data_IF_936115066243
#
_entry.id   IF_936115066243
#
_cell.length_a   1.000
_cell.length_b   1.000
_cell.length_c   1.000
_cell.angle_alpha   90.00
_cell.angle_beta   90.00
_cell.angle_gamma   90.00
#
_symmetry.space_group_name_H-M   'P 1'
#
loop_
_entity.id
_entity.type
_entity.pdbx_description
1 polymer ?
#
# COMPACT_ATOMS: atom_id res chain seq x y z
N UNK A 1 -18.47 6.19 14.68
CA UNK A 1 -18.91 6.37 13.24
C UNK A 1 -19.21 5.22 12.51
N UNK A 2 -20.06 4.73 11.88
CA UNK A 2 -20.36 3.15 11.39
C UNK A 2 -20.58 4.06 9.65
N UNK A 3 -19.06 4.00 9.20
CA UNK A 3 -19.06 3.92 7.42
C UNK A 3 -19.72 2.28 7.33
N UNK A 4 -20.57 2.17 6.39
CA UNK A 4 -21.03 1.49 5.34
C UNK A 4 -20.61 1.45 4.29
N UNK A 5 -19.08 1.00 4.10
CA UNK A 5 -18.48 1.00 2.16
C UNK A 5 -18.26 -0.14 2.58
N UNK A 6 -18.62 -0.70 0.83
CA UNK A 6 -18.38 -1.64 0.11
C UNK A 6 -17.00 -2.08 -0.39
N UNK A 7 -16.57 -2.26 0.14
CA UNK A 7 -15.03 -2.40 -0.62
C UNK A 7 -14.99 -3.88 -1.11
N UNK A 8 -15.34 -5.14 -0.33
CA UNK A 8 -15.24 -6.51 -0.72
C UNK A 8 -15.96 -6.13 -2.26
N UNK A 9 -17.49 -5.83 -2.21
CA UNK A 9 -18.19 -5.60 -3.80
C UNK A 9 -17.17 -5.06 -4.84
N UNK A 10 -16.32 -3.93 -4.31
CA UNK A 10 -15.69 -3.45 -5.27
C UNK A 10 -13.96 -3.84 -5.20
N UNK A 11 -13.72 -5.20 -5.23
CA UNK A 11 -12.51 -5.91 -4.80
C UNK A 11 -11.47 -5.99 -6.20
N UNK A 12 -12.76 -6.30 -7.35
CA UNK A 12 -12.17 -6.46 -8.58
C UNK A 12 -11.47 -5.16 -8.99
N UNK A 13 -11.78 -3.65 -8.92
CA UNK A 13 -11.68 -2.65 -8.99
C UNK A 13 -10.06 -2.31 -8.33
N UNK A 14 -10.41 -2.20 -7.26
CA UNK A 14 -9.41 -2.43 -6.26
C UNK A 14 -7.52 -3.21 -6.89
N UNK A 15 -8.43 -4.65 -6.85
CA UNK A 15 -6.99 -5.08 -7.38
C UNK A 15 -6.30 -4.97 -8.69
N UNK A 16 -7.71 -4.40 -9.80
CA UNK A 16 -7.16 -4.14 -10.74
C UNK A 16 -6.33 -3.40 -11.32
N UNK A 17 -6.75 -2.07 -9.62
CA UNK A 17 -5.96 -1.11 -9.98
C UNK A 17 -4.37 -1.06 -9.38
N UNK A 18 -4.32 -1.74 -8.24
CA UNK A 18 -3.33 -2.35 -7.63
C UNK A 18 -2.53 -2.60 -8.72
N UNK A 19 -2.89 -3.85 -9.31
CA UNK A 19 -2.23 -4.93 -10.53
C UNK A 19 -1.61 -3.57 -11.07
N UNK A 20 -2.04 -2.64 -11.80
CA UNK A 20 -1.66 -2.23 -13.15
C UNK A 20 -0.89 -1.02 -12.57
N UNK A 21 -0.87 -0.78 -10.92
CA UNK A 21 0.27 0.38 -10.62
C UNK A 21 1.34 -0.46 -10.56
N UNK A 22 1.49 -2.13 -10.15
CA UNK A 22 2.66 -2.35 -9.68
C UNK A 22 2.99 -3.21 -11.35
N UNK A 23 2.29 -3.70 -12.39
CA UNK A 23 3.09 -4.15 -13.67
C UNK A 23 3.69 -2.72 -14.31
N UNK A 24 3.33 -1.33 -13.93
CA UNK A 24 3.83 0.28 -14.42
C UNK A 24 4.86 0.03 -13.82
N UNK A 25 4.91 -0.53 -12.32
CA UNK A 25 6.33 0.15 -11.78
C UNK A 25 7.70 -0.92 -11.76
N UNK A 26 6.88 -2.30 -11.87
CA UNK A 26 7.39 -3.21 -12.67
C UNK A 26 8.58 -3.09 -13.67
N UNK A 27 7.63 -3.00 -14.80
CA UNK A 27 7.90 -2.25 -16.41
C UNK A 27 9.02 -1.73 -15.98
N UNK A 28 9.04 -0.05 -14.97
CA UNK A 28 9.93 0.85 -14.83
C UNK A 28 11.04 0.48 -14.63
N UNK A 29 11.11 -0.47 -13.82
CA UNK A 29 12.25 -0.67 -13.28
C UNK A 29 13.29 -1.70 -14.39
N UNK A 30 12.33 -2.69 -15.05
CA UNK A 30 12.93 -3.45 -16.01
C UNK A 30 13.07 -3.03 -17.49
N UNK A 31 12.99 -1.58 -17.56
CA UNK A 31 12.91 -0.43 -18.51
C UNK A 31 14.12 0.45 -18.55
N UNK A 32 14.02 1.31 -17.41
CA UNK A 32 14.81 1.99 -17.12
C UNK A 32 16.08 1.38 -16.21
N UNK A 33 15.86 0.79 -15.10
CA UNK A 33 16.58 0.30 -14.20
C UNK A 33 16.42 1.10 -12.66
N UNK A 34 16.90 0.94 -12.00
CA UNK A 34 17.05 1.37 -10.57
C UNK A 34 18.79 2.37 -10.91
N UNK A 35 18.13 3.27 -10.46
CA UNK A 35 19.81 4.67 -10.27
C UNK A 35 20.09 4.42 -8.86
N UNK A 36 21.39 3.74 -8.36
CA UNK A 36 22.17 3.57 -7.32
C UNK A 36 23.01 4.78 -7.18
N UNK A 37 22.89 5.27 -5.54
CA UNK A 37 23.98 6.32 -5.15
C UNK A 37 25.26 5.57 -5.43
N UNK A 38 26.15 6.95 -4.75
CA UNK A 38 27.51 6.32 -4.49
C UNK A 38 27.91 5.87 -3.72
N UNK A 39 26.97 5.81 -2.64
CA UNK A 39 27.42 4.86 -1.70
C UNK A 39 27.24 3.53 -2.17
N UNK A 40 26.52 3.35 -2.77
CA UNK A 40 26.70 1.65 -3.63
C UNK A 40 27.86 1.59 -4.41
N UNK A 41 27.90 2.44 -5.15
CA UNK A 41 28.94 2.31 -6.55
C UNK A 41 30.02 2.67 -6.43
N UNK A 42 30.27 4.01 -5.19
CA UNK A 42 31.34 4.55 -5.13
C UNK A 42 31.65 5.57 -6.34
N UNK A 43 32.12 6.78 -5.47
CA UNK A 43 32.67 7.67 -6.52
C UNK A 43 32.45 9.36 -5.54
N UNK A 44 32.24 10.22 -6.79
CA UNK A 44 32.14 11.81 -6.02
C UNK A 44 30.67 12.33 -6.33
N UNK A 45 30.21 13.35 -5.19
CA UNK A 45 29.25 14.19 -5.41
C UNK A 45 30.05 15.93 -5.57
N UNK A 46 29.32 16.25 -6.64
CA UNK A 46 29.61 17.41 -7.08
C UNK A 46 28.95 18.63 -6.69
N UNK A 47 28.67 19.20 -5.60
CA UNK A 47 27.17 19.87 -5.60
C UNK A 47 27.82 21.51 -6.04
N UNK A 48 26.99 22.11 -7.25
CA UNK A 48 27.30 23.28 -8.06
C UNK A 48 26.15 23.95 -7.53
N UNK A 49 26.09 25.00 -6.52
CA UNK A 49 25.44 26.17 -6.06
C UNK A 49 24.84 27.33 -6.99
N UNK A 50 23.78 27.64 -6.92
CA UNK A 50 23.22 29.06 -7.76
C UNK A 50 24.14 29.12 -8.94
N UNK A 51 24.24 28.60 -9.94
CA UNK A 51 24.73 28.18 -11.31
C UNK A 51 23.71 29.20 -12.40
N UNK A 52 22.95 29.23 -11.75
CA UNK A 52 21.68 29.96 -12.79
C UNK A 52 21.48 29.31 -13.97
N UNK A 53 21.49 30.32 -14.86
CA UNK A 53 20.51 29.46 -16.75
C UNK A 53 21.23 28.34 -17.38
N UNK A 54 22.36 27.82 -16.37
CA UNK A 54 23.14 26.87 -16.93
C UNK A 54 22.15 25.60 -17.08
N UNK A 55 22.53 24.83 -17.98
CA UNK A 55 21.46 23.63 -18.71
C UNK A 55 22.74 22.46 -18.00
N UNK A 56 21.92 21.14 -17.81
CA UNK A 56 22.57 19.83 -17.14
C UNK A 56 23.84 19.56 -18.85
N UNK A 57 23.39 19.77 -19.94
CA UNK A 57 23.67 19.73 -20.78
C UNK A 57 25.45 20.40 -20.69
N UNK A 58 25.30 21.46 -20.74
CA UNK A 58 26.89 22.48 -20.43
C UNK A 58 27.17 22.05 -19.09
N UNK A 59 26.48 21.63 -18.18
CA UNK A 59 27.59 20.92 -16.62
C UNK A 59 28.17 19.69 -17.33
N UNK A 60 27.61 18.28 -18.28
CA UNK A 60 28.21 17.61 -19.08
C UNK A 60 29.28 17.44 -19.67
N UNK A 61 28.94 18.26 -20.53
CA UNK A 61 30.12 18.85 -21.43
C UNK A 61 31.28 19.51 -20.49
N UNK A 62 30.97 20.30 -19.82
CA UNK A 62 32.43 20.94 -18.96
C UNK A 62 32.89 19.82 -18.06
N UNK A 63 32.14 18.46 -17.58
CA UNK A 63 32.97 17.67 -17.04
C UNK A 63 33.50 15.96 -18.18
N UNK A 64 33.28 16.57 -19.10
CA UNK A 64 33.42 15.51 -20.40
C UNK A 64 35.35 16.67 -20.39
N UNK A 65 35.02 17.35 -20.48
CA UNK A 65 36.07 18.39 -20.94
C UNK A 65 37.17 18.34 -19.49
N UNK A 66 36.94 18.10 -18.47
CA UNK A 66 37.84 18.30 -17.26
C UNK A 66 37.99 16.55 -17.14
N UNK A 67 37.85 15.91 -17.97
CA UNK A 67 38.36 14.78 -18.26
C UNK A 67 38.08 13.72 -17.17
N UNK A 68 36.98 13.78 -16.21
CA UNK A 68 36.68 12.89 -15.32
C UNK A 68 36.00 11.98 -15.25
N UNK A 69 36.70 10.58 -15.12
CA UNK A 69 35.74 9.33 -15.44
C UNK A 69 34.24 9.19 -14.58
N UNK A 70 33.83 8.81 -15.90
CA UNK A 70 32.32 8.77 -15.54
C UNK A 70 31.63 10.22 -16.07
N UNK A 71 32.07 11.05 -16.65
CA UNK A 71 31.66 12.37 -17.23
C UNK A 71 30.36 12.27 -18.37
N UNK A 72 30.46 11.52 -18.60
CA UNK A 72 29.25 10.99 -19.97
C UNK A 72 28.40 10.35 -19.25
N UNK A 73 28.50 9.57 -17.94
CA UNK A 73 27.16 8.89 -17.42
C UNK A 73 26.60 9.56 -16.10
N UNK A 74 27.96 10.68 -15.88
CA UNK A 74 27.18 11.42 -14.87
C UNK A 74 25.52 11.66 -14.82
N UNK A 75 24.88 11.35 -13.02
CA UNK A 75 24.01 11.91 -13.10
C UNK A 75 23.62 12.87 -12.54
N UNK A 76 22.94 13.99 -13.72
CA UNK A 76 22.81 15.38 -13.15
C UNK A 76 21.24 15.91 -12.50
N UNK A 77 21.59 16.57 -11.38
CA UNK A 77 20.37 16.78 -11.06
C UNK A 77 20.05 18.19 -10.42
N UNK A 78 18.94 18.92 -11.21
CA UNK A 78 18.90 20.02 -10.31
C UNK A 78 18.47 20.01 -9.52
N UNK A 79 19.36 20.72 -8.38
CA UNK A 79 18.64 21.05 -6.75
C UNK A 79 18.08 22.06 -6.89
N UNK A 80 17.23 22.11 -6.36
CA UNK A 80 16.23 23.85 -5.49
C UNK A 80 17.57 25.31 -6.17
N UNK A 81 16.53 25.92 -6.51
CA UNK A 81 17.31 27.62 -6.53
C UNK A 81 18.01 27.80 -7.64
N UNK A 82 17.90 26.99 -8.87
CA UNK A 82 19.31 26.77 -9.68
C UNK A 82 20.81 26.08 -9.46
N UNK A 83 20.54 25.56 -8.23
CA UNK A 83 21.73 24.30 -7.84
C UNK A 83 22.07 23.38 -8.51
N UNK A 84 22.95 22.53 -8.87
CA UNK A 84 23.05 21.51 -9.63
C UNK A 84 23.32 19.79 -8.83
N UNK A 85 23.17 19.11 -8.49
CA UNK A 85 24.05 17.54 -8.29
C UNK A 85 24.43 16.80 -9.20
N UNK A 86 25.66 16.41 -9.10
CA UNK A 86 26.82 15.93 -9.84
C UNK A 86 27.09 14.65 -9.30
N UNK A 87 26.95 13.57 -9.60
CA UNK A 87 27.66 12.54 -9.14
C UNK A 87 28.11 11.49 -10.40
N UNK A 88 29.71 11.79 -10.29
CA UNK A 88 30.43 11.01 -10.98
C UNK A 88 31.06 9.59 -10.59
N UNK A 89 31.82 8.67 -11.24
CA UNK A 89 31.98 7.76 -10.76
C UNK A 89 33.72 7.82 -10.37
N UNK A 90 34.05 9.14 -10.54
CA UNK A 90 35.66 9.20 -9.69
C UNK A 90 36.08 8.80 -8.37
N UNK A 91 36.67 8.19 -8.30
CA UNK A 91 36.89 7.54 -6.67
C UNK A 91 37.88 8.87 -5.90
N UNK A 92 38.38 9.35 -6.87
CA UNK A 92 39.94 10.20 -6.27
C UNK A 92 39.37 11.80 -6.18
N UNK A 93 39.48 12.14 -4.59
CA UNK A 93 39.00 13.12 -4.51
C UNK A 93 39.89 14.37 -5.17
N UNK A 94 40.62 14.20 -5.09
CA UNK A 94 41.69 15.42 -5.88
C UNK A 94 41.11 15.69 -6.98
N UNK A 95 41.17 14.81 -8.13
CA UNK A 95 41.15 14.41 -9.64
C UNK A 95 39.68 15.22 -9.64
N UNK A 96 38.83 15.01 -8.49
CA UNK A 96 37.46 15.34 -8.63
C UNK A 96 37.44 16.70 -8.17
N UNK A 97 38.02 17.21 -7.28
CA UNK A 97 38.01 18.92 -6.76
C UNK A 97 38.75 19.27 -7.69
N UNK A 98 39.64 18.96 -8.59
CA UNK A 98 40.37 19.45 -9.73
C UNK A 98 39.36 19.76 -11.10
N UNK A 99 38.71 18.74 -11.20
CA UNK A 99 37.31 18.98 -12.31
C UNK A 99 36.55 19.91 -11.86
N UNK A 100 36.11 20.04 -10.80
CA UNK A 100 34.98 20.70 -10.14
C UNK A 100 35.37 22.37 -10.36
N UNK A 101 36.48 22.31 -10.06
CA UNK A 101 37.07 24.14 -10.29
C UNK A 101 37.60 24.30 -11.66
N UNK A 102 37.64 23.35 -13.03
CA UNK A 102 37.67 23.49 -14.05
C UNK A 102 36.07 23.70 -14.60
N UNK A 103 35.28 22.93 -13.88
CA UNK A 103 33.91 23.45 -14.35
C UNK A 103 33.49 24.75 -13.93
N UNK A 104 33.81 25.15 -12.57
CA UNK A 104 33.17 26.61 -12.36
C UNK A 104 33.98 27.19 -13.47
N UNK A 105 35.45 27.26 -13.32
CA UNK A 105 36.20 28.37 -14.15
C UNK A 105 35.56 28.09 -16.07
N UNK A 106 35.19 27.11 -16.60
CA UNK A 106 34.52 26.95 -17.71
C UNK A 106 32.95 27.36 -17.77
N UNK A 107 32.40 27.06 -17.14
CA UNK A 107 30.76 27.36 -16.46
C UNK A 107 31.18 29.12 -16.35
N UNK A 108 32.09 29.99 -15.72
CA UNK A 108 31.96 31.43 -14.90
C UNK A 108 30.65 31.28 -14.18
N UNK A 109 31.06 30.36 -13.20
CA UNK A 109 29.62 30.28 -12.08
C UNK A 109 30.61 31.42 -11.04
N UNK A 110 29.88 31.75 -10.54
CA UNK A 110 30.44 33.19 -8.83
C UNK A 110 30.71 32.08 -8.17
N UNK A 111 32.17 32.43 -7.06
CA UNK A 111 32.35 31.73 -6.18
C UNK A 111 31.68 31.05 -5.37
N UNK A 112 31.77 29.45 -6.00
CA UNK A 112 30.67 28.59 -5.16
C UNK A 112 32.09 27.89 -4.08
N UNK A 113 31.49 27.91 -3.09
CA UNK A 113 32.09 26.86 -1.79
C UNK A 113 32.59 25.30 -2.66
N UNK A 114 33.48 24.74 -2.07
CA UNK A 114 33.81 24.00 -2.99
C UNK A 114 33.29 22.68 -2.53
N UNK A 115 32.10 22.06 -2.45
CA UNK A 115 31.28 21.35 -1.87
C UNK A 115 31.26 19.73 -2.85
N UNK A 116 32.41 19.00 -2.55
CA UNK A 116 32.86 17.95 -3.04
C UNK A 116 32.97 16.29 -1.95
N UNK A 117 31.88 15.49 -1.90
CA UNK A 117 31.97 14.80 -1.06
C UNK A 117 32.10 13.39 -1.85
N UNK A 118 33.46 12.38 -1.14
CA UNK A 118 33.70 11.94 -1.98
C UNK A 118 33.75 10.60 -1.39
N UNK A 119 33.24 8.84 -1.77
CA UNK A 119 33.42 7.89 -0.92
C UNK A 119 34.07 7.29 -1.87
N UNK A 120 35.19 6.33 -1.24
CA UNK A 120 36.09 5.48 -1.54
C UNK A 120 34.94 4.22 -1.95
N UNK A 121 35.71 3.36 -2.85
CA UNK A 121 35.27 1.77 -3.26
C UNK A 121 34.82 0.77 -2.24
N UNK A 122 35.94 0.70 -1.33
CA UNK A 122 35.90 -0.04 -0.02
C UNK A 122 35.01 0.47 0.83
N UNK A 123 34.29 1.74 0.88
CA UNK A 123 32.86 1.63 1.85
C UNK A 123 31.83 1.73 1.43
N UNK A 124 31.41 1.53 -0.24
CA UNK A 124 30.20 1.48 -0.73
C UNK A 124 29.92 0.08 -0.90
N UNK A 125 31.32 -0.93 -0.94
CA UNK A 125 30.79 -2.59 -0.87
C UNK A 125 30.71 -2.78 0.96
N UNK A 126 31.35 -2.06 1.65
CA UNK A 126 30.79 -2.58 2.68
C UNK A 126 29.18 -1.83 2.98
N UNK A 127 29.15 -0.69 2.93
CA UNK A 127 27.55 0.13 2.81
C UNK A 127 26.89 -0.77 2.31
N UNK A 128 27.30 -1.23 0.83
CA UNK A 128 26.35 -2.02 0.29
C UNK A 128 25.22 -3.28 0.48
N UNK A 129 27.03 -4.55 1.03
CA UNK A 129 26.23 -5.55 1.81
C UNK A 129 25.22 -5.62 2.79
N UNK A 130 25.77 -4.29 3.77
CA UNK A 130 24.72 -4.12 4.59
C UNK A 130 23.79 -4.00 4.66
N UNK A 131 23.34 -2.72 3.77
CA UNK A 131 22.10 -2.65 3.45
C UNK A 131 21.26 -3.85 2.98
N UNK A 132 22.16 -5.09 2.45
CA UNK A 132 20.89 -5.76 1.71
C UNK A 132 21.24 -6.83 2.49
N UNK A 133 21.74 -7.01 3.30
CA UNK A 133 21.38 -7.86 4.73
C UNK A 133 20.64 -7.21 5.48
N UNK A 134 20.57 -6.40 6.17
CA UNK A 134 19.33 -5.26 6.44
C UNK A 134 18.01 -5.77 6.31
N UNK A 135 17.97 -5.61 4.79
CA UNK A 135 16.57 -5.77 4.15
C UNK A 135 16.42 -7.37 4.34
N UNK A 136 17.16 -8.11 3.89
CA UNK A 136 17.06 -9.70 4.45
C UNK A 136 16.53 -10.06 5.47
N UNK A 137 17.73 -9.92 6.35
CA UNK A 137 16.73 -9.69 8.08
C UNK A 137 15.32 -9.50 8.09
N UNK A 138 15.07 -7.85 7.44
CA UNK A 138 13.73 -7.57 8.12
C UNK A 138 12.67 -8.53 7.92
N UNK A 139 13.23 -8.79 6.16
CA UNK A 139 11.91 -9.89 5.32
C UNK A 139 11.93 -10.81 6.07
N UNK A 140 12.80 -11.37 6.81
CA UNK A 140 13.05 -12.74 8.09
C UNK A 140 12.12 -12.45 9.12
N UNK A 141 12.58 -11.41 9.27
CA UNK A 141 11.43 -11.01 10.80
C UNK A 141 9.70 -10.69 10.27
N UNK A 142 10.03 -10.21 9.39
CA UNK A 142 8.50 -9.89 9.43
C UNK A 142 7.98 -10.89 8.97
N UNK A 143 8.18 -11.93 8.47
CA UNK A 143 7.53 -13.65 7.98
C UNK A 143 7.93 -14.56 9.09
N UNK A 144 8.74 -14.40 9.89
CA UNK A 144 8.12 -14.80 11.49
C UNK A 144 6.94 -14.43 12.41
N UNK A 145 7.28 -13.01 12.43
CA UNK A 145 6.25 -11.73 12.95
C UNK A 145 4.58 -12.58 12.15
N UNK A 146 4.69 -12.68 10.92
CA UNK A 146 3.26 -12.79 10.31
C UNK A 146 3.16 -14.60 10.83
N UNK A 147 4.01 -15.11 10.25
CA UNK A 147 3.33 -16.97 10.50
C UNK A 147 3.28 -17.07 11.86
N UNK A 148 3.66 -16.91 13.10
CA UNK A 148 3.38 -16.92 14.66
C UNK A 148 2.18 -16.19 14.54
N UNK A 149 1.80 -15.08 14.21
CA UNK A 149 0.91 -14.34 14.56
C UNK A 149 -0.44 -14.80 13.96
N UNK A 150 -0.86 -15.40 12.68
CA UNK A 150 -1.73 -15.73 11.69
C UNK A 150 -1.65 -16.79 11.17
N UNK A 151 -3.39 -17.19 10.73
CA UNK A 151 -2.77 -18.67 9.97
C UNK A 151 -2.13 -18.26 8.60
N UNK A 152 -1.85 -19.54 7.92
CA UNK A 152 -1.07 -19.28 6.55
C UNK A 152 -1.80 -18.77 5.74
N UNK A 153 -2.99 -18.80 5.42
CA UNK A 153 -3.28 -18.22 4.30
C UNK A 153 -3.61 -16.55 4.59
N UNK A 154 -3.71 -16.20 5.79
CA UNK A 154 -3.40 -14.67 5.78
C UNK A 154 -2.08 -14.45 5.78
N UNK A 155 -1.04 -15.21 6.23
CA UNK A 155 0.33 -14.73 6.47
C UNK A 155 1.01 -14.88 4.76
N UNK A 156 0.22 -15.38 3.71
CA UNK A 156 0.40 -15.62 2.26
C UNK A 156 0.15 -14.49 1.88
N UNK A 157 -0.85 -13.59 2.18
CA UNK A 157 -1.83 -12.74 1.70
C UNK A 157 -0.98 -11.47 2.04
N UNK A 158 -0.49 -11.29 3.30
CA UNK A 158 -0.14 -10.19 4.18
C UNK A 158 1.55 -10.30 3.18
N UNK A 159 2.14 -11.25 3.06
CA UNK A 159 3.54 -11.25 2.30
C UNK A 159 3.52 -10.39 1.00
N UNK A 160 2.22 -11.02 -0.26
CA UNK A 160 1.89 -10.35 -1.21
C UNK A 160 1.91 -9.06 -0.84
N UNK A 161 0.81 -8.33 -0.52
CA UNK A 161 0.65 -6.93 -0.15
C UNK A 161 2.33 -6.52 0.34
N UNK A 162 2.69 -6.86 0.87
CA UNK A 162 4.16 -6.36 1.55
C UNK A 162 5.34 -6.03 0.21
N UNK A 163 5.00 -7.06 -0.52
CA UNK A 163 5.81 -7.41 -1.92
C UNK A 163 5.40 -6.22 -3.06
N UNK A 164 3.80 -6.13 -2.83
CA UNK A 164 3.38 -4.76 -3.84
C UNK A 164 3.61 -3.38 -3.38
N UNK A 165 3.72 -3.57 -1.68
CA UNK A 165 4.19 -1.94 -1.45
C UNK A 165 5.69 -1.48 -1.77
N UNK A 166 6.53 -2.60 -0.99
CA UNK A 166 7.95 -2.76 -1.94
C UNK A 166 8.32 -2.59 -3.72
N UNK A 167 7.70 -3.05 -4.32
CA UNK A 167 7.23 -3.12 -5.61
C UNK A 167 7.14 -1.31 -6.02
N UNK A 168 5.77 -0.98 -5.27
CA UNK A 168 5.58 0.60 -5.68
C UNK A 168 6.80 1.32 -5.58
N UNK A 169 7.20 1.24 -4.00
CA UNK A 169 7.97 2.40 -3.86
C UNK A 169 8.73 2.09 -4.95
N UNK A 170 9.73 0.99 -5.10
CA UNK A 170 11.01 0.85 -6.52
C UNK A 170 10.50 1.42 -7.90
N UNK A 171 9.08 1.07 -8.28
CA UNK A 171 8.89 1.65 -8.72
C UNK A 171 8.53 3.14 -9.53
N UNK A 172 8.17 3.46 -8.45
CA UNK A 172 8.10 5.00 -8.65
C UNK A 172 9.56 5.65 -8.46
N UNK A 173 10.70 4.88 -8.32
CA UNK A 173 11.97 5.63 -7.56
C UNK A 173 12.65 5.43 -9.71
N UNK A 174 12.30 4.45 -9.68
CA UNK A 174 12.46 3.73 -11.44
C UNK A 174 11.92 4.95 -12.57
N UNK A 175 10.80 5.04 -11.84
CA UNK A 175 9.71 6.63 -13.15
C UNK A 175 10.40 7.73 -12.96
N UNK A 176 10.70 8.15 -11.54
CA UNK A 176 11.23 9.61 -10.98
C UNK A 176 12.95 9.54 -11.07
N UNK A 177 13.44 8.94 -11.71
CA UNK A 177 15.05 8.54 -11.59
C UNK A 177 15.63 9.23 -10.29
N UNK A 178 15.10 9.16 -9.44
CA UNK A 178 15.61 9.23 -8.30
C UNK A 178 16.63 8.33 -7.67
N UNK A 179 17.98 8.45 -6.85
CA UNK A 179 18.55 7.56 -6.70
C UNK A 179 18.24 6.94 -5.43
N UNK A 180 18.50 5.50 -5.57
CA UNK A 180 18.13 4.15 -4.54
C UNK A 180 19.50 4.21 -3.77
N UNK A 181 19.70 4.60 -2.21
CA UNK A 181 21.21 5.23 -1.27
C UNK A 181 20.36 4.70 -0.36
N UNK A 182 21.32 4.39 0.67
CA UNK A 182 21.10 3.17 1.82
C UNK A 182 20.23 3.98 2.99
N UNK A 183 19.99 5.34 2.97
CA UNK A 183 18.74 5.88 2.84
C UNK A 183 17.20 5.58 2.74
N UNK A 184 17.41 5.32 1.44
CA UNK A 184 16.29 4.48 0.90
C UNK A 184 16.27 2.96 1.61
N UNK A 185 17.10 2.38 1.40
CA UNK A 185 16.65 1.06 2.48
C UNK A 185 15.99 1.00 3.96
N UNK A 186 16.26 2.24 4.62
CA UNK A 186 16.04 2.52 5.63
C UNK A 186 14.67 3.16 5.80
N UNK A 187 14.54 3.80 4.53
CA UNK A 187 12.73 3.90 4.34
C UNK A 187 12.23 2.58 3.91
N UNK A 188 12.04 1.84 3.01
CA UNK A 188 11.78 0.27 2.72
C UNK A 188 11.80 -0.09 4.01
N UNK A 189 12.43 -0.33 4.59
CA UNK A 189 12.21 -0.64 6.17
C UNK A 189 11.45 -0.58 6.75
N UNK A 190 11.11 1.00 7.21
CA UNK A 190 10.12 1.49 8.14
C UNK A 190 8.76 1.31 7.42
N UNK A 191 8.86 1.13 5.49
CA UNK A 191 7.43 1.33 5.60
C UNK A 191 7.08 -0.27 5.25
N UNK A 192 7.53 -0.87 4.71
CA UNK A 192 7.35 -3.07 5.79
C UNK A 192 6.68 -2.90 6.88
N UNK A 193 7.46 -2.04 7.81
CA UNK A 193 7.00 -2.76 9.11
C UNK A 193 5.54 -1.49 9.75
N UNK A 194 5.38 -0.49 8.50
CA UNK A 194 4.23 0.28 8.68
C UNK A 194 2.95 -0.46 8.00
N UNK A 195 3.36 -1.09 7.08
CA UNK A 195 2.05 -2.29 6.16
C UNK A 195 2.02 -2.96 6.78
N UNK A 196 2.82 -3.53 7.46
CA UNK A 196 2.63 -4.68 8.11
C UNK A 196 1.63 -4.61 9.71
N UNK A 197 1.75 -3.33 9.86
CA UNK A 197 0.88 -2.99 11.33
C UNK A 197 -0.59 -3.11 11.15
N UNK A 198 -1.03 -2.07 9.95
CA UNK A 198 -2.00 -1.81 9.03
C UNK A 198 -2.63 -3.41 8.79
N UNK A 199 -1.72 -4.11 8.21
CA UNK A 199 -2.13 -5.70 8.00
C UNK A 199 -2.76 -6.09 9.03
N UNK A 200 -1.89 -6.05 9.70
CA UNK A 200 -2.07 -6.63 11.26
C UNK A 200 -3.45 -6.85 11.83
N UNK A 201 -3.68 -5.13 11.90
CA UNK A 201 -5.32 -4.55 12.84
C UNK A 201 -6.15 -5.03 11.74
N UNK A 202 -6.53 -5.14 10.73
CA UNK A 202 -7.28 -5.50 9.55
C UNK A 202 -7.79 -7.18 9.91
N UNK A 203 -6.02 -7.79 9.83
CA UNK A 203 -6.37 -9.50 10.15
C UNK A 203 -7.21 -10.09 11.32
N UNK A 204 -6.75 -8.91 12.45
CA UNK A 204 -7.06 -9.39 13.49
C UNK A 204 -8.66 -8.95 14.00
N UNK A 205 -9.09 -8.15 13.30
CA UNK A 205 -10.43 -7.84 13.19
C UNK A 205 -11.27 -8.97 12.38
N UNK A 206 -11.09 -9.33 10.69
CA UNK A 206 -11.05 -10.23 10.13
C UNK A 206 -11.25 -11.98 11.20
N UNK A 207 -10.31 -12.02 11.81
CA UNK A 207 -10.06 -13.04 12.56
C UNK A 207 -11.25 -13.27 13.95
N UNK A 208 -11.22 -11.89 14.32
CA UNK A 208 -11.81 -12.11 15.48
C UNK A 208 -13.74 -11.90 15.17
N UNK A 209 -13.87 -11.51 14.08
CA UNK A 209 -14.95 -11.55 13.51
C UNK A 209 -15.65 -12.77 13.14
N UNK A 210 -14.70 -13.65 12.62
CA UNK A 210 -14.98 -15.15 11.82
C UNK A 210 -15.09 -16.18 12.78
N UNK A 211 -15.21 -15.79 13.93
CA UNK A 211 -15.68 -15.99 15.25
C UNK A 211 -17.24 -15.68 15.94
N UNK A 212 -17.48 -14.61 15.31
CA UNK A 212 -18.37 -13.88 16.08
C UNK A 212 -19.95 -13.70 15.03
N UNK A 213 -19.39 -13.55 13.63
CA UNK A 213 -20.35 -13.16 12.41
C UNK A 213 -20.25 -14.47 12.03
N UNK A 214 -21.42 -15.46 12.05
CA UNK A 214 -21.23 -16.26 11.39
C UNK A 214 -22.10 -16.66 10.57
N UNK A 215 -23.46 -15.56 10.54
CA UNK A 215 -24.54 -15.92 9.69
C UNK A 215 -24.63 -15.14 7.89
N UNK A 216 -23.76 -14.40 8.04
CA UNK A 216 -23.21 -14.04 6.89
C UNK A 216 -22.02 -14.40 5.71
N UNK A 217 -22.17 -14.06 4.78
CA UNK A 217 -20.54 -15.25 3.79
C UNK A 217 -19.71 -13.77 4.62
N UNK A 218 -18.64 -15.03 4.16
CA UNK A 218 -17.22 -14.43 4.18
C UNK A 218 -16.96 -13.60 4.00
N UNK A 219 -17.25 -13.07 2.46
CA UNK A 219 -17.26 -11.69 2.23
C UNK A 219 -17.87 -10.42 2.84
N UNK A 220 -18.88 -10.54 3.02
CA UNK A 220 -19.46 -9.66 4.00
C UNK A 220 -19.51 -9.84 5.17
N UNK A 221 -18.92 -10.48 6.00
CA UNK A 221 -17.99 -11.02 7.43
C UNK A 221 -16.61 -9.77 7.29
N UNK A 222 -16.32 -10.22 6.32
CA UNK A 222 -14.32 -9.25 5.68
C UNK A 222 -14.71 -7.77 5.75
N UNK A 223 -15.81 -7.67 5.08
CA UNK A 223 -16.56 -6.19 4.62
C UNK A 223 -16.94 -5.26 6.07
N UNK A 224 -17.59 -5.96 6.56
CA UNK A 224 -18.18 -5.50 7.83
C UNK A 224 -16.57 -5.42 9.08
N UNK A 225 -15.62 -6.06 9.20
CA UNK A 225 -14.85 -5.81 9.86
C UNK A 225 -13.16 -4.90 9.39
N UNK A 226 -13.22 -4.53 8.02
CA UNK A 226 -12.77 -3.65 7.36
C UNK A 226 -13.11 -2.17 8.12
N UNK A 227 -14.58 -2.10 7.35
CA UNK A 227 -15.49 -1.11 7.90
C UNK A 227 -15.36 -0.51 9.76
N UNK A 228 -14.88 -1.56 10.54
CA UNK A 228 -15.16 -1.13 12.30
C UNK A 228 -13.21 -0.73 12.23
N UNK A 229 -12.36 -1.05 11.32
CA UNK A 229 -11.01 -0.56 11.47
C UNK A 229 -10.67 0.74 10.75
N UNK A 230 -11.77 1.02 9.71
CA UNK A 230 -11.62 2.14 8.84
C UNK A 230 -10.89 3.21 9.23
N UNK A 231 -11.76 3.72 10.15
CA UNK A 231 -11.41 4.96 10.62
C UNK A 231 -10.21 5.20 11.12
N UNK A 232 -9.97 4.22 11.81
CA UNK A 232 -8.23 3.84 12.96
C UNK A 232 -7.18 4.07 11.69
N UNK A 233 -7.15 3.29 10.81
CA UNK A 233 -6.41 3.28 9.71
C UNK A 233 -6.34 4.20 9.38
N UNK A 234 -6.96 4.91 9.02
CA UNK A 234 -7.18 6.69 8.05
C UNK A 234 -6.43 7.48 9.53
N UNK A 235 -7.05 7.35 10.62
CA UNK A 235 -6.51 8.34 11.78
C UNK A 235 -4.74 8.37 12.09
N UNK A 236 -4.60 6.61 12.05
CA UNK A 236 -2.56 6.31 12.27
C UNK A 236 -2.30 7.07 11.09
N UNK A 237 -2.34 6.84 9.52
CA UNK A 237 -1.82 7.48 8.42
C UNK A 237 -1.99 8.35 8.21
N UNK A 238 -3.05 9.61 8.60
CA UNK A 238 -3.12 10.40 8.64
C UNK A 238 -2.47 11.22 9.75
N UNK A 239 -1.76 10.79 10.70
CA UNK A 239 -0.93 11.70 11.55
C UNK A 239 0.52 10.92 11.47
N UNK A 240 0.58 9.85 10.73
CA UNK A 240 1.84 9.75 9.82
C UNK A 240 2.65 10.49 8.90
N UNK A 241 1.63 10.36 8.04
CA UNK A 241 1.78 11.34 6.79
C UNK A 241 2.29 12.83 6.99
N UNK A 242 1.48 13.40 8.06
CA UNK A 242 1.86 14.95 8.20
C UNK A 242 3.40 15.27 8.06
N UNK A 243 4.38 14.51 9.51
CA UNK A 243 5.54 14.67 9.61
C UNK A 243 6.21 14.57 8.56
N UNK A 244 5.83 12.99 7.75
CA UNK A 244 6.66 12.91 6.22
C UNK A 244 6.48 14.02 5.31
N UNK A 245 5.60 14.49 4.91
CA UNK A 245 4.66 15.51 4.05
C UNK A 245 5.82 16.95 4.25
N UNK A 246 5.64 17.16 5.67
CA UNK A 246 6.20 18.26 6.16
C UNK A 246 8.00 18.36 6.04
N UNK A 247 8.47 16.75 5.96
CA UNK A 247 10.18 16.50 5.56
C UNK A 247 10.34 16.24 4.28
N UNK A 248 9.05 15.84 3.08
CA UNK A 248 9.23 15.92 1.76
C UNK A 248 9.36 17.77 1.50
N UNK A 249 8.48 18.39 2.08
CA UNK A 249 8.41 20.01 1.46
C UNK A 249 9.80 20.91 2.58
N UNK A 250 9.88 20.60 3.23
CA UNK A 250 10.60 21.60 4.11
C UNK A 250 12.20 21.00 4.54
N UNK A 251 12.17 19.38 3.74
CA UNK A 251 13.72 18.60 4.29
C UNK A 251 14.45 19.46 2.89
N UNK A 252 15.97 18.99 3.50
CA UNK A 252 17.03 19.31 2.91
C UNK A 252 17.25 18.09 1.85
N UNK A 253 18.01 18.05 0.68
CA UNK A 253 17.80 17.53 -0.66
C UNK A 253 17.72 15.74 -0.20
N UNK A 254 18.88 15.62 0.57
CA UNK A 254 19.29 13.87 1.53
C UNK A 254 18.19 14.10 2.12
N UNK A 255 17.16 14.20 3.15
CA UNK A 255 16.18 14.06 3.41
C UNK A 255 15.04 14.34 2.69
N UNK A 256 14.59 15.18 1.76
CA UNK A 256 13.71 14.78 0.59
C UNK A 256 13.72 13.38 0.43
N UNK A 257 14.75 12.96 -0.36
CA UNK A 257 14.61 11.68 -1.00
C UNK A 257 14.09 10.71 -0.12
N UNK A 258 14.83 10.89 1.26
CA UNK A 258 14.45 9.91 2.43
C UNK A 258 12.60 9.70 2.17
N UNK A 259 12.29 10.88 2.87
CA UNK A 259 10.88 11.45 3.20
C UNK A 259 9.95 11.06 1.64
N UNK A 260 10.69 11.19 0.60
CA UNK A 260 9.82 10.33 -0.70
C UNK A 260 9.24 9.32 -0.78
N UNK A 261 10.35 8.54 -0.39
CA UNK A 261 10.42 7.09 -0.38
C UNK A 261 8.92 7.04 0.77
N UNK A 262 9.20 7.03 1.97
CA UNK A 262 8.28 7.18 3.17
C UNK A 262 6.88 7.50 2.69
N UNK A 263 6.47 8.73 1.99
CA UNK A 263 5.29 9.35 1.59
C UNK A 263 4.70 8.17 1.07
N UNK A 264 5.87 7.83 -0.24
CA UNK A 264 4.76 6.73 -1.23
C UNK A 264 4.00 5.40 -0.50
N UNK A 265 5.60 5.07 0.47
CA UNK A 265 4.93 3.66 0.82
C UNK A 265 3.88 3.69 1.80
N UNK A 266 3.60 4.85 2.66
CA UNK A 266 2.89 5.34 3.92
C UNK A 266 1.50 4.89 3.14
N UNK A 267 1.78 6.04 1.92
CA UNK A 267 0.05 5.46 1.02
C UNK A 267 -0.54 4.49 0.43
N UNK A 268 0.92 3.88 -0.30
CA UNK A 268 0.95 2.15 -0.42
C UNK A 268 0.48 1.61 0.75
N UNK A 269 0.79 1.50 1.72
CA UNK A 269 0.36 0.48 2.90
C UNK A 269 -0.69 0.97 3.65
N UNK A 270 -1.20 1.86 3.60
CA UNK A 270 -2.55 2.28 4.21
C UNK A 270 -3.81 1.52 3.38
N UNK A 271 -3.43 1.72 2.12
CA UNK A 271 -4.32 1.11 0.82
C UNK A 271 -4.26 -0.47 0.85
N UNK A 272 -3.00 -0.95 0.63
CA UNK A 272 -2.98 -2.42 0.70
C UNK A 272 -3.50 -3.40 1.51
N UNK A 273 -3.56 -2.57 3.04
CA UNK A 273 -4.11 -3.73 3.72
C UNK A 273 -5.57 -3.76 3.40
N UNK A 274 -6.41 -2.76 2.77
CA UNK A 274 -7.61 -3.10 2.59
C UNK A 274 -7.92 -3.50 1.23
N UNK A 275 -6.91 -2.87 0.25
CA UNK A 275 -7.52 -3.21 -1.39
C UNK A 275 -6.51 -4.08 -1.83
N UNK A 276 -5.88 -4.97 -0.93
CA UNK A 276 -4.83 -5.78 -1.62
C UNK A 276 -5.21 -7.12 -0.76
N UNK A 277 -4.61 -6.80 0.25
CA UNK A 277 -4.26 -8.12 1.43
C UNK A 277 -5.42 -8.94 2.01
N UNK A 278 -6.25 -7.55 2.11
CA UNK A 278 -7.87 -8.67 2.28
C UNK A 278 -8.75 -8.82 1.45
N UNK A 279 -8.80 -8.08 -0.22
CA UNK A 279 -9.71 -8.84 -0.59
C UNK A 279 -9.29 -9.93 -1.05
N UNK A 280 -7.82 -10.14 -1.54
CA UNK A 280 -7.08 -11.28 -1.33
C UNK A 280 -7.17 -12.34 -0.95
N UNK A 281 -7.02 -12.26 0.30
CA UNK A 281 -7.52 -13.27 1.66
C UNK A 281 -8.86 -13.79 1.86
N UNK A 282 -10.04 -12.44 2.05
CA UNK A 282 -11.46 -13.43 1.73
C UNK A 282 -11.88 -13.86 0.14
N UNK A 283 -11.43 -13.63 -0.95
CA UNK A 283 -11.52 -14.51 -2.16
C UNK A 283 -10.89 -15.98 -1.55
N UNK A 284 -9.89 -16.13 -1.43
CA UNK A 284 -8.87 -17.26 -1.30
C UNK A 284 -10.02 -18.29 -0.10
N UNK A 285 -10.26 -17.71 0.90
CA UNK A 285 -11.18 -18.26 2.05
C UNK A 285 -12.87 -18.56 1.72
N UNK A 286 -13.26 -17.46 0.63
CA UNK A 286 -14.32 -18.18 0.64
C UNK A 286 -14.48 -19.56 -0.09
N UNK A 287 -13.76 -19.48 -1.33
CA UNK A 287 -13.38 -20.86 -2.23
C UNK A 287 -12.91 -22.01 -1.48
N UNK A 288 -12.67 -22.02 -0.16
CA UNK A 288 -12.08 -22.88 0.58
C UNK A 288 -13.59 -23.44 1.08
N UNK A 289 -13.26 -25.17 0.50
CA UNK A 289 -14.41 -26.15 0.88
C UNK A 289 -14.53 -26.10 2.16
N UNK A 290 -13.89 -25.96 3.39
CA UNK A 290 -13.48 -25.79 4.70
C UNK A 290 -13.85 -24.54 5.26
N UNK A 291 -14.69 -23.77 4.91
CA UNK A 291 -14.69 -22.37 5.34
C UNK A 291 -15.94 -22.43 6.11
N UNK A 292 -16.19 -23.30 7.64
CA UNK A 292 -16.69 -23.68 8.07
C UNK A 292 -18.14 -23.17 8.16
N UNK A 293 -18.82 -22.33 8.88
CA UNK A 293 -20.39 -22.27 9.21
C UNK A 293 -20.78 -20.97 8.19
N UNK A 294 -20.02 -20.30 7.29
CA UNK A 294 -19.82 -19.21 6.38
C UNK A 294 -20.78 -20.19 4.68
N UNK A 295 -20.70 -21.15 4.76
CA UNK A 295 -21.15 -21.63 3.98
C UNK A 295 -22.83 -21.70 3.49
N UNK A 296 -23.35 -21.63 4.80
CA UNK A 296 -25.24 -21.37 4.90
C UNK A 296 -25.25 -20.04 4.13
N UNK A 297 -24.12 -18.88 4.69
CA UNK A 297 -24.83 -17.33 4.28
C UNK A 297 -24.57 -17.34 2.82
N UNK A 298 -23.56 -18.35 2.00
CA UNK A 298 -23.62 -17.86 0.67
C UNK A 298 -25.24 -19.03 0.25
N UNK A 299 -25.74 -19.92 0.80
CA UNK A 299 -26.92 -20.37 0.43
C UNK A 299 -28.23 -19.19 0.77
N UNK A 300 -28.12 -18.60 1.89
CA UNK A 300 -28.89 -17.58 1.93
C UNK A 300 -29.04 -16.20 1.03
N UNK A 301 -27.84 -16.55 0.16
CA UNK A 301 -27.21 -15.29 -0.47
C UNK A 301 -27.41 -16.13 -2.42
N UNK A 302 -27.30 -17.42 -2.50
CA UNK A 302 -28.17 -17.59 -3.85
C UNK A 302 -29.11 -17.64 -3.82
N UNK A 303 -29.80 -17.95 -2.61
CA UNK A 303 -31.68 -18.10 -2.60
C UNK A 303 -32.11 -16.26 -2.58
N UNK A 304 -31.79 -15.33 -1.92
CA UNK A 304 -32.07 -14.16 -2.18
C UNK A 304 -32.07 -13.63 -3.27
N UNK A 305 -31.16 -13.65 -4.49
CA UNK A 305 -30.98 -12.94 -5.53
C UNK A 305 -32.40 -13.58 -7.08
N UNK A 306 -33.81 -13.05 -6.40
CA UNK A 306 -34.67 -13.29 -7.71
C UNK A 306 -34.21 -11.76 -8.88
N UNK A 307 -33.36 -12.14 -9.45
CA UNK A 307 -33.20 -12.17 -11.19
C UNK A 307 -35.35 -11.46 -11.39
N UNK A 308 -35.45 -10.18 -12.35
CA UNK A 308 -36.73 -9.58 -12.28
C UNK A 308 -37.63 -10.80 -13.17
N UNK A 309 -38.54 -10.41 -13.12
CA UNK A 309 -39.77 -10.44 -13.08
C UNK A 309 -41.30 -10.32 -12.56
N UNK A 310 -41.39 -8.90 -12.23
CA UNK A 310 -42.47 -8.28 -12.33
C UNK A 310 -43.82 -9.41 -12.64
N UNK A 311 -44.34 -9.98 -12.15
CA UNK A 311 -45.25 -10.92 -12.37
C UNK A 311 -46.18 -10.25 -11.75
N UNK A 312 -47.28 -9.93 -12.67
CA UNK A 312 -48.42 -8.85 -12.40
C UNK A 312 -49.20 -10.52 -12.28
N UNK A 313 -49.85 -10.70 -10.92
CA UNK A 313 -51.26 -11.64 -11.06
C UNK A 313 -51.57 -10.93 -9.30
N UNK A 314 -52.41 -10.53 -9.48
CA UNK A 314 -53.36 -10.39 -8.00
C UNK A 314 -54.73 -9.17 -8.52
N UNK A 315 -55.38 -9.23 -9.38
CA UNK A 315 -56.42 -9.08 -9.42
C UNK A 315 -57.93 -9.96 -8.69
N UNK A 316 -57.77 -9.38 -7.27
CA UNK A 316 -58.87 -10.45 -6.37
C UNK A 316 -60.09 -9.43 -6.70
N UNK A 317 -61.21 -10.17 -7.10
CA UNK A 317 -62.34 -9.51 -7.35
C UNK A 317 -62.66 -9.02 -5.89
N UNK A 318 -63.26 -7.80 -5.70
CA UNK A 318 -64.58 -7.73 -4.46
C UNK A 318 -65.75 -7.80 -5.11
N UNK A 319 -66.21 -8.31 -4.66
CA UNK A 319 -67.61 -8.83 -4.50
C UNK A 319 -68.90 -8.34 -3.43
N UNK A 320 -68.74 -7.70 -3.63
CA UNK A 320 -69.95 -6.68 -2.95
C UNK A 320 -71.73 -7.41 -2.50
N UNK A 321 -71.86 -8.13 -1.45
CA UNK A 321 -73.50 -7.81 -0.96
C UNK A 321 -73.49 -7.34 0.56
N UNK A 322 -74.39 -6.62 0.80
CA UNK A 322 -74.67 -5.92 1.67
C UNK A 322 -75.70 -6.49 3.21
N UNK A 323 -75.43 -5.54 4.18
CA UNK A 323 -76.57 -5.45 4.89
C UNK A 323 -77.40 -6.65 5.57
N UNK A 324 -77.16 -6.66 7.00
CA UNK A 324 -78.02 -6.10 8.20
C UNK A 324 -77.99 -6.83 9.16
N UNK A 325 -77.77 -5.43 10.39
CA UNK A 325 -78.81 -5.59 11.29
C UNK A 325 -78.24 -6.60 12.56
N UNK A 326 -77.95 -5.99 14.15
CA UNK A 326 -78.36 -6.51 15.04
C UNK A 326 -77.80 -7.07 16.64
N UNK A 327 -76.99 -6.13 16.90
CA UNK A 327 -77.24 -6.36 18.71
C UNK A 327 -76.19 -6.62 19.65
N UNK A 328 -75.69 -5.96 20.21
CA UNK A 328 -75.42 -6.34 21.69
C UNK A 328 -74.01 -7.10 22.04
N UNK A 329 -72.89 -6.10 23.23
CA UNK A 329 -72.52 -7.19 24.46
C UNK A 329 -70.80 -6.87 24.36
N UNK A 330 -70.49 -6.46 24.92
CA UNK A 330 -69.51 -7.23 25.70
C UNK A 330 -68.09 -7.38 25.06
N UNK A 331 -66.99 -6.44 26.24
CA UNK A 331 -65.47 -6.72 26.98
C UNK A 331 -64.15 -6.94 25.73
N UNK A 332 -63.16 -6.54 26.53
CA UNK A 332 -61.98 -6.93 26.20
C UNK A 332 -61.17 -5.82 25.18
N UNK A 333 -60.40 -4.92 25.75
CA UNK A 333 -58.60 -4.49 25.09
C UNK A 333 -58.32 -5.79 24.69
N UNK A 334 -57.71 -5.53 23.22
CA UNK A 334 -56.54 -6.60 22.96
C UNK A 334 -55.88 -5.09 21.70
N UNK A 335 -54.49 -5.21 22.72
CA UNK A 335 -53.73 -4.02 21.74
C UNK A 335 -52.99 -4.94 20.73
N UNK A 336 -52.90 -3.95 19.77
CA UNK A 336 -52.32 -4.60 18.11
C UNK A 336 -50.80 -4.93 18.45
N UNK A 337 -50.66 -6.19 18.33
CA UNK A 337 -49.20 -7.15 18.06
C UNK A 337 -48.59 -6.54 16.74
N UNK A 338 -48.11 -5.58 16.31
CA UNK A 338 -48.13 -5.06 14.51
C UNK A 338 -46.72 -6.35 13.92
N UNK A 339 -47.12 -6.74 13.26
CA UNK A 339 -46.41 -7.58 12.64
C UNK A 339 -45.16 -7.06 12.53
N UNK A 340 -44.03 -8.17 13.38
CA UNK A 340 -42.56 -8.39 12.79
C UNK A 340 -42.54 -9.32 11.80
N UNK A 341 -42.87 -9.73 10.94
CA UNK A 341 -42.27 -10.57 9.81
C UNK A 341 -40.66 -10.08 9.66
N UNK A 342 -40.23 -11.10 10.49
CA UNK A 342 -38.79 -11.37 10.23
C UNK A 342 -38.93 -12.73 9.13
N UNK A 343 -37.88 -12.37 7.94
CA UNK A 343 -37.30 -13.35 7.63
C UNK A 343 -36.45 -13.70 8.05
N UNK A 344 -36.40 -14.87 8.92
CA UNK A 344 -35.65 -15.65 9.63
C UNK A 344 -35.25 -17.38 8.79
N UNK A 345 -33.84 -17.03 8.03
CA UNK A 345 -33.68 -18.29 7.42
C UNK A 345 -33.84 -19.58 9.05
N UNK A 346 -34.46 -20.48 8.47
CA UNK A 346 -34.81 -21.37 9.85
C UNK A 346 -32.94 -22.22 10.09
N UNK A 347 -33.10 -22.39 11.17
CA UNK A 347 -31.52 -23.14 11.61
C UNK A 347 -31.69 -24.54 11.29
N UNK A 348 -31.09 -25.30 10.62
CA UNK A 348 -30.61 -26.90 10.28
C UNK A 348 -30.04 -27.46 11.32
N UNK A 349 -30.50 -28.81 11.87
CA UNK A 349 -29.95 -29.04 13.56
C UNK A 349 -28.47 -29.51 13.00
N UNK A 350 -27.51 -29.11 13.69
CA UNK A 350 -26.14 -29.54 14.24
C UNK A 350 -26.30 -30.84 14.56
N UNK A 351 -25.50 -31.87 13.68
CA UNK A 351 -25.49 -33.55 14.13
C UNK A 351 -24.40 -33.64 15.35
N UNK A 352 -24.93 -34.43 16.24
CA UNK A 352 -24.76 -35.12 17.22
C UNK A 352 -23.28 -35.72 17.22
N UNK A 353 -22.04 -35.27 18.18
CA UNK A 353 -20.52 -36.34 18.04
C UNK A 353 -21.08 -37.55 18.78
N UNK A 354 -20.94 -38.76 17.65
CA UNK A 354 -21.36 -40.08 18.44
C UNK A 354 -19.92 -40.44 19.24
N UNK A 355 -20.19 -41.08 20.31
CA UNK A 355 -19.14 -41.43 21.03
C UNK A 355 -17.90 -42.48 20.62
N UNK A 356 -16.57 -42.37 20.15
CA UNK A 356 -15.70 -43.53 20.10
C UNK A 356 -15.51 -44.46 20.79
N UNK A 357 -16.02 -45.79 20.93
CA UNK A 357 -15.53 -46.89 21.29
C UNK A 357 -13.65 -46.82 21.27
#
# INVERSE_FOLDING_TARGET
MNLHMDFMGKRWWMLGFSALVLVVGIGAILIRGLNFGIEFRGGTVLTFEKAGTVSTEQIRRALEGAKIEGAKVANIQPAGEGSYIVRVSEPDATKASAAYQKVVAALKLTAQETNVTTIGPGWGKVVTNSAIMALLWSVVAILIVITFGFEYKMSITAVVALLHDAGIVLGIYALSGREVTPNTFAALLTILGYSLYDTIVVFHRIKENSGRIVKQSFMQMANESINQVFIRSINTSLTTLIPVIALTVFGGETLQDFAFALLIGLISGAYSSIAVASPIFAMWKERDPHAGPFASGRRCEARGAPGGRMGAQARGRVRSDGAALGGLLGHRRAHARRARRGLGCRGGRVPDPRPRS
#
